data_IF_191017974064
#
_entry.id   IF_191017974064
#
_cell.length_a   1.000
_cell.length_b   1.000
_cell.length_c   1.000
_cell.angle_alpha   90.00
_cell.angle_beta   90.00
_cell.angle_gamma   90.00
#
_symmetry.space_group_name_H-M   'P 1'
#
loop_
_entity.id
_entity.type
_entity.pdbx_description
1 polymer ?
#
# COMPACT_ATOMS: atom_id res chain seq x y z
N UNK A 1 8.72 18.10 -8.45
CA UNK A 1 7.43 18.00 -9.69
C UNK A 1 7.48 16.96 -9.90
N UNK A 2 7.56 15.51 -9.48
CA UNK A 2 7.79 14.63 -10.05
C UNK A 2 6.74 13.64 -10.14
N UNK A 3 5.32 13.85 -9.38
CA UNK A 3 4.42 13.04 -9.44
C UNK A 3 3.21 13.58 -10.12
N UNK A 4 3.07 14.22 -11.33
CA UNK A 4 2.05 14.85 -11.96
C UNK A 4 1.39 14.10 -12.75
N UNK A 5 2.01 12.98 -13.59
CA UNK A 5 1.20 11.72 -14.36
C UNK A 5 1.21 10.50 -13.37
N UNK A 6 2.04 10.14 -12.57
CA UNK A 6 2.40 8.93 -12.11
C UNK A 6 0.77 8.55 -11.23
N UNK A 7 -0.22 9.38 -10.55
CA UNK A 7 -1.34 9.50 -10.07
C UNK A 7 -2.25 8.89 -10.51
N UNK A 8 -2.26 10.15 -11.79
CA UNK A 8 -3.39 9.79 -12.89
C UNK A 8 -3.09 8.02 -13.68
N UNK A 9 -2.13 8.46 -14.05
CA UNK A 9 -1.51 6.39 -14.63
C UNK A 9 -2.07 5.36 -13.91
N UNK A 10 -1.84 5.50 -12.24
CA UNK A 10 -2.02 4.68 -11.49
C UNK A 10 -3.52 4.48 -11.38
N UNK A 11 -4.35 5.62 -11.30
CA UNK A 11 -5.54 5.72 -11.18
C UNK A 11 -6.27 5.10 -12.78
N UNK A 12 -6.23 4.70 -14.10
CA UNK A 12 -6.13 4.45 -15.16
C UNK A 12 -6.55 3.06 -14.76
N UNK A 13 -4.91 2.34 -14.12
CA UNK A 13 -4.82 1.12 -13.88
C UNK A 13 -5.63 0.71 -12.92
N UNK A 14 -6.26 1.91 -11.81
CA UNK A 14 -7.14 1.80 -10.75
C UNK A 14 -6.74 0.65 -9.48
N UNK A 15 -5.11 1.07 -9.56
CA UNK A 15 -4.50 0.52 -8.38
C UNK A 15 -3.51 1.80 -8.08
N UNK A 16 -3.80 2.27 -6.75
CA UNK A 16 -2.80 2.90 -6.46
C UNK A 16 -2.09 2.92 -4.99
N UNK A 17 -0.16 2.21 -5.25
CA UNK A 17 0.24 1.16 -4.64
C UNK A 17 0.60 2.42 -2.92
N UNK A 18 0.41 3.74 -3.92
CA UNK A 18 0.44 4.78 -2.69
C UNK A 18 -0.43 5.59 -2.19
N UNK A 19 -1.42 5.59 -1.83
CA UNK A 19 -2.53 6.47 -1.48
C UNK A 19 -2.03 7.72 -0.58
N UNK A 20 -2.27 9.20 -1.18
CA UNK A 20 -2.45 10.35 -0.34
C UNK A 20 -2.43 9.88 1.17
N UNK A 21 -1.35 10.27 2.03
CA UNK A 21 -1.88 9.93 3.10
C UNK A 21 -2.02 10.58 4.38
N UNK A 22 -2.53 12.03 3.70
CA UNK A 22 -3.36 12.88 4.58
C UNK A 22 -4.80 12.45 3.83
N UNK A 23 -5.48 12.17 3.07
CA UNK A 23 -7.22 11.70 3.21
C UNK A 23 -7.16 10.43 1.72
N UNK A 24 -7.98 9.69 2.63
CA UNK A 24 -8.95 8.55 1.17
C UNK A 24 -10.41 8.69 1.97
N UNK A 25 -11.10 8.11 1.14
CA UNK A 25 -12.36 7.86 0.80
C UNK A 25 -12.81 6.58 0.12
N UNK A 26 -13.24 5.58 0.73
CA UNK A 26 -14.39 4.44 0.18
C UNK A 26 -15.30 4.22 0.59
N UNK A 27 -15.89 3.06 -0.47
CA UNK A 27 -17.54 2.56 0.03
C UNK A 27 -16.79 1.91 0.86
N UNK A 28 -18.35 1.92 2.05
CA UNK A 28 -18.22 0.63 3.12
C UNK A 28 -18.28 -0.20 2.81
N UNK A 29 -19.02 -0.79 1.47
CA UNK A 29 -19.04 -2.00 0.74
C UNK A 29 -17.62 -2.61 0.28
N UNK A 30 -16.63 -1.91 0.10
CA UNK A 30 -15.23 -2.23 -0.34
C UNK A 30 -14.94 -2.38 0.68
N UNK A 31 -14.99 -2.14 2.17
CA UNK A 31 -14.04 -2.46 2.95
C UNK A 31 -14.58 -3.37 4.01
N UNK A 32 -15.90 -4.26 3.83
CA UNK A 32 -16.33 -5.24 4.30
C UNK A 32 -15.42 -6.50 4.41
N UNK A 33 -15.34 -7.18 5.20
CA UNK A 33 -14.97 -8.18 5.12
C UNK A 33 -15.26 -9.43 4.00
N UNK A 34 -14.85 -10.51 3.73
CA UNK A 34 -15.53 -11.84 3.21
C UNK A 34 -16.08 -12.45 4.11
N UNK A 35 -16.78 -13.58 4.01
CA UNK A 35 -17.49 -14.53 4.67
C UNK A 35 -16.60 -15.27 5.23
N UNK A 36 -15.14 -15.62 5.24
CA UNK A 36 -13.89 -16.27 5.78
C UNK A 36 -13.45 -15.34 7.06
N UNK A 37 -14.35 -14.10 7.17
CA UNK A 37 -13.89 -12.76 8.03
C UNK A 37 -12.07 -12.18 8.12
N UNK A 38 -11.82 -12.84 6.24
CA UNK A 38 -10.47 -11.98 6.22
C UNK A 38 -10.96 -11.11 5.19
N UNK A 39 -10.13 -9.60 4.73
CA UNK A 39 -10.73 -8.57 4.11
C UNK A 39 -10.21 -7.43 4.27
N UNK A 40 -10.30 -6.42 4.15
CA UNK A 40 -9.75 -4.98 3.85
C UNK A 40 -9.67 -4.34 5.15
N UNK A 41 -11.02 -4.61 5.92
CA UNK A 41 -11.42 -4.14 7.21
C UNK A 41 -10.42 -4.91 8.68
N UNK A 42 -10.22 -6.42 8.12
CA UNK A 42 -9.14 -7.17 9.11
C UNK A 42 -7.93 -6.92 8.81
N UNK A 43 -7.10 -6.47 7.66
CA UNK A 43 -5.72 -5.80 7.46
C UNK A 43 -5.75 -4.76 8.07
N UNK A 44 -6.73 -3.84 8.18
CA UNK A 44 -6.52 -2.75 8.01
C UNK A 44 -6.34 -2.64 9.40
N UNK A 45 -7.09 -3.47 10.71
CA UNK A 45 -6.95 -3.87 12.10
C UNK A 45 -5.79 -4.35 12.93
N UNK A 46 -5.25 -5.40 12.08
CA UNK A 46 -4.39 -6.11 12.11
C UNK A 46 -3.24 -5.86 13.14
N UNK A 47 -2.90 -4.52 13.07
CA UNK A 47 -1.62 -3.69 13.72
C UNK A 47 -2.41 -3.45 15.18
N UNK A 48 -3.37 -3.53 15.49
CA UNK A 48 -3.82 -3.22 17.06
C UNK A 48 -4.08 -4.54 17.59
N UNK A 49 -3.97 -5.37 17.00
CA UNK A 49 -3.60 -7.11 17.95
C UNK A 49 -2.68 -7.11 18.04
N UNK A 50 -1.71 -6.62 17.38
CA UNK A 50 -0.03 -6.99 17.93
C UNK A 50 1.08 -6.63 19.20
N UNK A 51 -0.04 -6.09 19.75
CA UNK A 51 0.46 -5.26 20.90
C UNK A 51 1.56 -6.15 21.99
N UNK A 52 0.84 -8.12 21.63
CA UNK A 52 2.22 -8.94 22.58
C UNK A 52 4.13 -8.54 22.05
N UNK A 53 4.65 -8.18 22.98
CA UNK A 53 5.86 -7.89 23.57
C UNK A 53 6.29 -9.60 23.84
N UNK A 54 6.77 -11.06 22.85
CA UNK A 54 6.84 -12.46 23.05
C UNK A 54 7.52 -13.07 21.99
N UNK A 55 7.86 -14.18 22.06
CA UNK A 55 8.00 -15.12 21.41
C UNK A 55 6.73 -15.88 20.63
N UNK A 56 5.75 -15.41 21.08
CA UNK A 56 4.35 -15.88 19.94
C UNK A 56 3.52 -14.66 19.87
N UNK A 57 4.32 -13.01 20.05
CA UNK A 57 4.30 -12.20 19.21
C UNK A 57 4.37 -11.72 17.83
N UNK A 58 3.91 -10.82 17.29
CA UNK A 58 3.98 -10.50 15.96
C UNK A 58 5.65 -9.53 16.28
N UNK A 59 5.98 -10.06 14.62
CA UNK A 59 7.63 -10.25 14.60
C UNK A 59 8.05 -8.42 14.50
N UNK A 60 8.62 -7.98 14.38
CA UNK A 60 9.08 -6.87 14.61
C UNK A 60 8.98 -6.29 13.02
N UNK A 61 9.55 -7.09 11.79
CA UNK A 61 9.29 -6.86 10.36
C UNK A 61 7.30 -6.59 10.30
N UNK A 62 6.56 -7.17 10.59
CA UNK A 62 5.01 -7.18 10.63
C UNK A 62 4.34 -6.16 11.66
N UNK A 63 5.23 -5.55 12.71
CA UNK A 63 4.83 -4.48 13.39
C UNK A 63 5.49 -3.43 12.32
N UNK A 64 6.24 -3.21 11.87
CA UNK A 64 6.70 -1.92 10.74
C UNK A 64 5.72 -1.96 9.84
N UNK A 65 5.67 -3.30 9.03
CA UNK A 65 4.33 -3.41 7.37
C UNK A 65 2.92 -2.97 8.17
N UNK A 66 2.40 -3.10 9.37
CA UNK A 66 1.06 -2.81 9.87
C UNK A 66 1.19 -1.41 10.24
N UNK A 67 2.22 -0.66 10.50
CA UNK A 67 2.95 1.06 10.74
C UNK A 67 1.85 2.03 9.61
N UNK A 68 1.71 1.11 8.40
CA UNK A 68 1.59 1.75 7.31
C UNK A 68 -0.03 1.27 6.87
N UNK A 69 -0.77 0.74 7.55
CA UNK A 69 -2.30 0.61 7.65
C UNK A 69 -2.79 0.48 6.02
N UNK A 70 -3.16 2.14 5.57
CA UNK A 70 -3.04 2.52 4.76
C UNK A 70 -3.00 1.96 3.24
N UNK A 71 -2.19 1.29 3.40
CA UNK A 71 -1.29 0.98 2.14
C UNK A 71 -1.41 -0.15 1.98
N UNK A 72 -1.66 -1.09 2.66
CA UNK A 72 -2.36 -2.57 2.94
C UNK A 72 -3.70 -2.53 2.55
N UNK A 73 -4.56 -1.41 2.82
CA UNK A 73 -5.92 -1.37 2.55
C UNK A 73 -6.27 -1.37 1.44
N UNK A 74 -5.22 -0.56 0.68
CA UNK A 74 -5.59 -0.23 -0.97
C UNK A 74 -4.96 -1.19 -1.32
N UNK A 75 -4.12 -2.35 -1.29
CA UNK A 75 -4.23 -3.24 -1.60
C UNK A 75 -5.06 -4.68 -1.80
N UNK A 76 -5.57 -5.06 -0.24
CA UNK A 76 -6.73 -5.57 -0.35
C UNK A 76 -8.14 -5.25 -0.80
N UNK A 77 -8.49 -3.87 -0.72
CA UNK A 77 -9.55 -3.59 -1.65
C UNK A 77 -9.40 -3.95 -2.93
N UNK A 78 -8.43 -3.83 -3.50
CA UNK A 78 -8.29 -4.00 -5.43
C UNK A 78 -8.43 -5.81 -5.47
N UNK A 79 -7.83 -6.31 -4.39
CA UNK A 79 -7.13 -7.95 -4.19
C UNK A 79 -8.78 -8.66 -4.12
N UNK A 80 -9.58 -7.72 -3.28
CA UNK A 80 -11.12 -8.64 -2.58
C UNK A 80 -11.36 -9.53 -3.40
N UNK A 81 -11.66 -11.03 -2.89
CA UNK A 81 -12.01 -12.29 -3.60
C UNK A 81 -13.22 -11.86 -4.54
N UNK A 82 -13.17 -12.28 -5.44
CA UNK A 82 -14.46 -12.11 -6.09
C UNK A 82 -15.38 -10.97 -7.00
N UNK A 83 -14.23 -9.41 -6.33
CA UNK A 83 -15.05 -8.47 -6.50
C UNK A 83 -14.17 -7.82 -6.56
N UNK A 84 -14.21 -6.87 -7.64
CA UNK A 84 -13.73 -5.51 -9.04
C UNK A 84 -13.73 -3.67 -8.84
N UNK A 85 -12.97 -3.92 -7.23
CA UNK A 85 -12.78 -2.60 -6.46
C UNK A 85 -11.62 -1.81 -7.46
N UNK A 86 -11.81 -0.43 -7.64
CA UNK A 86 -10.87 0.10 -7.95
C UNK A 86 -10.53 1.26 -6.97
N UNK A 87 -9.06 1.68 -7.06
CA UNK A 87 -9.01 3.03 -6.69
C UNK A 87 -8.90 4.24 -7.53
N UNK A 88 -9.24 5.12 -7.58
CA UNK A 88 -9.49 6.42 -8.22
C UNK A 88 -9.05 7.47 -7.35
N UNK A 89 -7.69 8.34 -8.22
CA UNK A 89 -7.51 9.81 -8.01
C UNK A 89 -8.69 10.41 -8.47
N UNK A 90 -8.90 11.39 -7.81
CA UNK A 90 -9.60 12.95 -7.87
C UNK A 90 -9.16 13.86 -7.56
N UNK A 91 -8.91 14.57 -8.72
CA UNK A 91 -8.39 16.00 -8.63
C UNK A 91 -9.11 16.71 -7.88
N UNK A 92 -10.41 16.80 -7.96
CA UNK A 92 -11.34 17.67 -7.52
C UNK A 92 -11.29 17.21 -5.85
N UNK A 93 -11.40 16.07 -5.32
CA UNK A 93 -10.76 16.27 -3.89
C UNK A 93 -10.01 16.81 -3.26
N UNK A 94 -10.59 17.56 -2.15
CA UNK A 94 -9.74 18.11 -1.09
C UNK A 94 -9.71 18.09 0.12
N UNK A 95 -8.70 17.80 0.74
CA UNK A 95 -8.77 17.83 2.45
C UNK A 95 -7.74 18.50 2.93
N UNK A 96 -8.36 19.34 4.09
CA UNK A 96 -7.33 20.18 4.69
C UNK A 96 -6.35 19.03 6.02
N UNK A 97 -5.28 19.28 6.05
CA UNK A 97 -4.58 18.36 7.26
C UNK A 97 -3.58 19.43 8.22
N UNK A 98 -2.98 19.44 9.02
CA UNK A 98 -2.05 20.03 10.15
C UNK A 98 -0.88 20.10 9.21
N UNK A 99 -0.20 20.63 9.37
CA UNK A 99 1.37 20.25 8.85
C UNK A 99 1.86 20.36 10.48
N UNK A 100 3.20 19.42 9.96
CA UNK A 100 4.14 19.12 11.50
C UNK A 100 4.43 20.38 11.92
N UNK A 101 4.62 20.72 12.84
CA UNK A 101 5.05 21.82 13.77
C UNK A 101 6.58 22.17 13.86
N UNK A 102 6.93 21.09 13.71
CA UNK A 102 8.14 21.64 14.18
C UNK A 102 9.37 20.60 13.24
N UNK A 103 10.83 20.70 12.80
CA UNK A 103 11.41 19.73 12.52
C UNK A 103 11.62 18.21 12.86
N UNK A 104 11.86 17.95 14.39
CA UNK A 104 11.79 16.52 14.88
C UNK A 104 10.46 15.77 14.39
N UNK A 105 9.40 16.46 14.53
CA UNK A 105 7.85 16.09 13.85
C UNK A 105 8.15 15.59 12.23
N UNK A 106 8.21 16.46 11.70
CA UNK A 106 8.79 16.38 9.85
C UNK A 106 9.40 15.09 9.90
N UNK A 107 10.23 14.98 10.69
CA UNK A 107 11.29 13.49 10.26
C UNK A 107 10.58 12.69 11.01
N UNK A 108 9.96 12.83 11.68
CA UNK A 108 9.19 11.45 12.26
C UNK A 108 7.96 10.98 11.24
N UNK A 109 7.75 11.92 10.77
CA UNK A 109 6.44 11.49 9.61
C UNK A 109 7.27 11.15 8.43
N UNK A 110 8.42 11.41 8.18
CA UNK A 110 9.20 10.96 6.73
C UNK A 110 10.06 9.95 6.60
N UNK A 111 10.22 9.40 8.35
CA UNK A 111 10.64 8.17 8.50
C UNK A 111 9.27 6.95 8.89
N UNK A 112 7.94 7.38 8.89
CA UNK A 112 6.69 6.48 8.89
C UNK A 112 6.84 6.45 7.24
N UNK A 113 6.29 7.00 6.65
CA UNK A 113 6.16 7.32 4.85
C UNK A 113 7.15 6.75 4.29
N UNK A 114 8.55 6.52 4.87
CA UNK A 114 9.49 5.74 3.78
C UNK A 114 9.53 4.30 3.96
N UNK A 115 9.23 3.96 5.77
CA UNK A 115 8.88 2.68 6.11
C UNK A 115 7.41 1.89 5.69
N UNK A 116 6.16 2.77 5.84
CA UNK A 116 5.44 2.50 5.22
C UNK A 116 5.66 2.05 3.57
N UNK A 117 5.86 2.95 2.79
CA UNK A 117 6.02 2.88 1.54
C UNK A 117 7.50 1.36 0.91
N UNK A 118 8.05 1.21 1.61
CA UNK A 118 8.82 0.03 1.71
C UNK A 118 8.13 -1.21 2.25
N UNK A 119 7.68 -0.99 3.11
CA UNK A 119 6.80 -2.86 3.17
C UNK A 119 5.25 -2.94 2.81
N UNK A 120 4.29 -1.65 2.56
CA UNK A 120 3.22 -1.74 1.06
C UNK A 120 4.40 -2.84 -0.17
N UNK A 121 5.03 -1.74 -0.38
CA UNK A 121 6.01 -2.70 -1.78
C UNK A 121 6.18 -4.36 -1.51
N UNK A 122 6.94 -4.59 -0.31
CA UNK A 122 6.69 -5.77 0.02
C UNK A 122 5.71 -6.82 0.17
N UNK A 123 4.88 -6.61 0.81
CA UNK A 123 3.44 -6.82 1.11
C UNK A 123 3.02 -7.40 -0.65
N UNK A 124 2.81 -5.93 -1.37
CA UNK A 124 2.33 -6.20 -2.63
C UNK A 124 3.15 -7.32 -3.73
N UNK A 125 4.39 -7.43 -3.49
CA UNK A 125 4.93 -8.71 -4.16
C UNK A 125 4.64 -9.83 -3.29
N UNK A 126 4.65 -10.08 -1.61
CA UNK A 126 4.04 -11.01 -1.46
C UNK A 126 3.10 -12.39 -1.85
N UNK A 127 2.27 -11.13 -1.74
CA UNK A 127 1.16 -11.47 -1.97
C UNK A 127 0.20 -11.57 -3.55
N UNK A 128 0.98 -10.93 -4.16
CA UNK A 128 0.75 -10.71 -5.57
C UNK A 128 -0.07 -11.56 -6.43
N UNK A 129 -0.33 -12.76 -6.02
CA UNK A 129 -1.25 -14.13 -6.60
C UNK A 129 -2.71 -13.99 -6.18
N UNK A 130 -2.82 -12.56 -5.19
CA UNK A 130 -4.24 -12.56 -4.84
C UNK A 130 -4.96 -11.06 -5.86
N UNK A 131 -4.10 -10.68 -6.99
CA UNK A 131 -4.73 -10.37 -7.99
C UNK A 131 -5.62 -11.28 -8.94
N UNK A 132 -5.24 -12.30 -9.03
CA UNK A 132 -5.54 -13.55 -9.89
C UNK A 132 -7.01 -13.73 -9.10
N UNK A 133 -7.02 -14.05 -8.15
CA UNK A 133 -8.43 -14.59 -7.32
C UNK A 133 -9.34 -13.36 -6.95
N UNK A 134 -9.24 -11.80 -7.48
CA UNK A 134 -10.29 -11.07 -7.79
C UNK A 134 -10.90 -11.52 -8.76
N UNK A 135 -12.02 -10.14 -8.53
CA UNK A 135 -13.17 -9.87 -10.08
C UNK A 135 -13.01 -9.11 -10.53
N UNK A 136 -11.54 -8.97 -10.98
CA UNK A 136 -11.17 -7.58 -11.85
C UNK A 136 -11.16 -8.99 -13.49
N UNK A 137 -11.89 -7.55 -14.19
CA UNK A 137 -11.14 -8.52 -15.90
C UNK A 137 -9.96 -9.02 -16.14
N UNK A 138 -9.57 -10.36 -17.04
CA UNK A 138 -8.57 -10.98 -17.19
C UNK A 138 -7.49 -9.74 -17.66
N UNK A 139 -7.73 -8.95 -18.61
CA UNK A 139 -6.99 -8.46 -19.20
C UNK A 139 -6.10 -7.25 -18.42
N UNK A 140 -7.15 -6.27 -17.13
CA UNK A 140 -6.45 -6.15 -16.39
C UNK A 140 -5.95 -6.70 -14.98
N UNK A 141 -5.79 -8.48 -14.86
CA UNK A 141 -5.18 -8.60 -14.20
C UNK A 141 -4.07 -9.13 -14.37
N UNK A 142 -3.53 -9.12 -16.07
CA UNK A 142 -2.32 -8.77 -16.73
C UNK A 142 -1.65 -7.90 -16.55
N UNK A 143 -2.07 -6.54 -16.52
CA UNK A 143 -1.88 -5.17 -16.70
C UNK A 143 -1.58 -5.23 -14.82
N UNK A 144 -2.11 -5.12 -14.23
CA UNK A 144 -1.58 -4.99 -12.67
C UNK A 144 -0.35 -6.18 -12.33
N UNK A 145 -0.48 -7.36 -13.13
CA UNK A 145 0.70 -8.05 -12.61
C UNK A 145 1.69 -7.53 -13.54
N UNK A 146 1.95 -7.18 -14.71
CA UNK A 146 2.87 -6.66 -15.14
C UNK A 146 3.97 -4.79 -14.40
N UNK A 147 2.48 -4.21 -14.33
CA UNK A 147 3.03 -3.09 -13.47
C UNK A 147 3.23 -3.75 -11.79
N UNK A 148 3.07 -4.74 -11.34
CA UNK A 148 3.78 -4.94 -10.16
C UNK A 148 5.13 -5.68 -10.52
N UNK A 149 5.68 -6.48 -11.50
CA UNK A 149 6.91 -6.57 -12.10
C UNK A 149 7.53 -5.70 -12.16
N UNK A 150 7.00 -4.81 -13.26
CA UNK A 150 8.04 -3.67 -13.90
C UNK A 150 8.65 -2.90 -12.33
N UNK A 151 7.42 -2.44 -11.52
CA UNK A 151 7.82 -1.92 -10.32
C UNK A 151 8.63 -2.55 -9.05
N UNK A 152 8.76 -3.91 -9.33
CA UNK A 152 9.34 -4.71 -8.56
C UNK A 152 11.20 -4.17 -9.06
N UNK A 153 11.27 -4.77 -10.46
CA UNK A 153 12.65 -4.68 -10.79
C UNK A 153 13.26 -3.25 -10.98
N UNK A 154 12.74 -1.66 -10.89
CA UNK A 154 12.71 -1.14 -10.82
C UNK A 154 13.43 -0.86 -9.14
N UNK A 155 12.68 -1.15 -8.02
CA UNK A 155 12.79 -1.07 -6.47
C UNK A 155 14.48 -2.25 -6.02
N UNK A 156 14.45 -2.72 -7.13
CA UNK A 156 15.38 -3.98 -6.81
C UNK A 156 17.04 -3.52 -7.14
N UNK A 157 16.76 -2.51 -8.52
CA UNK A 157 17.47 -1.73 -9.54
C UNK A 157 17.85 -0.77 -8.73
N UNK A 158 17.11 -0.21 -7.62
CA UNK A 158 17.35 0.87 -6.43
C UNK A 158 18.06 0.61 -5.54
N UNK A 159 17.86 -0.33 -4.76
CA UNK A 159 18.68 -1.48 -3.76
C UNK A 159 20.01 -1.77 -4.03
N UNK A 160 20.27 -1.75 -5.64
CA UNK A 160 21.53 -2.77 -6.48
C UNK A 160 22.56 -1.13 -6.43
N UNK A 161 22.04 -0.22 -6.91
CA UNK A 161 22.54 1.50 -6.83
C UNK A 161 22.75 1.52 -5.81
N UNK A 162 21.90 1.43 -4.57
CA UNK A 162 22.66 2.04 -3.58
C UNK A 162 23.77 1.13 -2.70
N UNK A 163 23.64 0.00 -2.85
CA UNK A 163 24.43 -0.95 -2.59
C UNK A 163 26.12 -0.34 -3.22
N UNK A 164 25.95 -0.46 -4.59
CA UNK A 164 27.31 -0.24 -5.11
C UNK A 164 27.86 1.02 -4.62
N UNK A 165 26.89 2.32 -4.85
CA UNK A 165 27.00 3.80 -4.45
C UNK A 165 27.99 3.42 -3.13
N UNK A 166 27.52 2.92 -1.86
CA UNK A 166 28.28 2.35 -0.67
C UNK A 166 29.29 1.59 -0.58
N UNK A 167 29.58 1.17 -1.73
CA UNK A 167 30.86 -0.17 -1.26
C UNK A 167 32.35 0.53 -2.19
N UNK A 168 32.42 1.58 -2.79
CA UNK A 168 32.88 3.08 -3.45
C UNK A 168 33.63 3.74 -2.76
#
# INVERSE_FOLDING_TARGET
MSNILDKPLESVFGYIPMLPGAFSTYRYAALQNGPDDKGPLASYFKGETMHGGGPNGASLFERNMYLAEDRILGFEIVTKKREEWVLKYVKSAKASTNVPASVPEFISQCRRWLNGSLFASIHSTVFWFKIWTSGQNFFRKIILTLVRVTNCMAKANFCIALFTVVVI
#
